data_IF_648868310058
#
_entry.id   IF_648868310058
#
_cell.length_a   1.000
_cell.length_b   1.000
_cell.length_c   1.000
_cell.angle_alpha   90.00
_cell.angle_beta   90.00
_cell.angle_gamma   90.00
#
_symmetry.space_group_name_H-M   'P 1'
#
loop_
_entity.id
_entity.type
_entity.pdbx_description
1 polymer ?
#
# COMPACT_ATOMS: atom_id res chain seq x y z
N UNK A 1 -35.10 -65.00 1.98
CA UNK A 1 -35.09 -63.42 1.60
C UNK A 1 -33.06 -63.71 2.13
N UNK A 2 -32.96 -63.66 1.29
CA UNK A 2 -30.95 -63.39 0.74
C UNK A 2 -31.10 -61.57 0.73
N UNK A 3 -30.70 -61.19 1.76
CA UNK A 3 -30.12 -59.53 1.56
C UNK A 3 -28.39 -59.78 0.69
N UNK A 4 -28.66 -59.28 -0.16
CA UNK A 4 -27.42 -59.30 -0.88
C UNK A 4 -26.49 -57.34 -0.63
N UNK A 5 -25.90 -57.34 0.45
CA UNK A 5 -24.64 -56.62 1.02
C UNK A 5 -24.13 -55.83 -0.46
N UNK A 6 -24.54 -55.38 -1.25
CA UNK A 6 -23.87 -54.22 -1.69
C UNK A 6 -22.54 -53.46 -1.76
N UNK A 7 -21.54 -54.02 -1.03
CA UNK A 7 -20.38 -52.98 -1.21
C UNK A 7 -20.13 -51.66 -1.87
N UNK A 8 -20.82 -50.90 -1.49
CA UNK A 8 -20.39 -49.45 -2.21
C UNK A 8 -18.22 -49.73 -2.22
N UNK A 9 -18.08 -49.68 -2.83
CA UNK A 9 -16.44 -49.38 -3.46
C UNK A 9 -16.26 -48.07 -3.58
N UNK A 10 -15.94 -47.33 -2.34
CA UNK A 10 -15.54 -46.11 -2.84
C UNK A 10 -14.55 -45.64 -3.72
N UNK A 11 -15.29 -45.23 -4.71
CA UNK A 11 -14.18 -44.63 -6.51
C UNK A 11 -13.04 -43.71 -5.89
N UNK A 12 -11.79 -44.24 -6.18
CA UNK A 12 -10.44 -43.65 -5.57
C UNK A 12 -10.68 -42.55 -6.61
N UNK A 13 -10.79 -41.59 -6.14
CA UNK A 13 -10.52 -39.93 -6.30
C UNK A 13 -9.53 -39.92 -7.22
N UNK A 14 -9.35 -39.75 -8.57
CA UNK A 14 -7.77 -39.66 -9.31
C UNK A 14 -7.56 -37.91 -8.86
N UNK A 15 -7.06 -38.09 -8.15
CA UNK A 15 -5.78 -36.39 -7.89
C UNK A 15 -5.30 -35.47 -9.58
N UNK A 16 -6.46 -35.13 -10.03
CA UNK A 16 -6.51 -34.46 -11.30
C UNK A 16 -4.84 -33.71 -11.46
N UNK A 17 -4.51 -33.58 -10.60
CA UNK A 17 -2.76 -32.86 -10.32
C UNK A 17 -1.43 -33.92 -10.35
N UNK A 18 -1.64 -35.14 -10.15
CA UNK A 18 -0.07 -36.21 -9.71
C UNK A 18 0.67 -36.19 -10.56
N UNK A 19 0.49 -35.78 -11.80
CA UNK A 19 1.89 -35.18 -12.49
C UNK A 19 2.44 -33.99 -12.37
N UNK A 20 1.73 -32.84 -12.07
CA UNK A 20 1.89 -31.52 -11.09
C UNK A 20 2.57 -31.72 -10.07
N UNK A 21 2.17 -32.38 -8.95
CA UNK A 21 2.66 -32.76 -8.23
C UNK A 21 4.03 -33.67 -8.14
N UNK A 22 3.77 -34.54 -8.97
CA UNK A 22 5.31 -35.48 -8.92
C UNK A 22 6.60 -34.35 -9.27
N UNK A 23 6.06 -33.33 -10.26
CA UNK A 23 7.03 -32.51 -10.72
C UNK A 23 7.82 -31.77 -9.97
N UNK A 24 6.79 -31.11 -9.53
CA UNK A 24 6.70 -29.85 -8.58
C UNK A 24 7.71 -30.33 -6.81
N UNK A 25 7.32 -31.47 -6.56
CA UNK A 25 8.19 -32.29 -5.48
C UNK A 25 9.63 -32.43 -5.66
N UNK A 26 10.09 -32.10 -7.50
CA UNK A 26 11.51 -32.43 -7.76
C UNK A 26 12.43 -30.97 -8.19
N UNK A 27 11.56 -30.40 -7.44
CA UNK A 27 12.38 -29.39 -7.57
C UNK A 27 13.72 -28.65 -6.29
N UNK A 28 15.09 -28.92 -7.37
CA UNK A 28 16.36 -29.32 -6.74
C UNK A 28 16.66 -28.14 -5.40
N UNK A 29 17.62 -29.05 -4.35
CA UNK A 29 17.70 -27.93 -2.83
C UNK A 29 18.32 -26.52 -3.64
N UNK A 30 19.07 -26.77 -4.72
CA UNK A 30 20.20 -25.19 -5.27
C UNK A 30 19.23 -24.90 -5.61
N UNK A 31 18.10 -24.81 -5.79
CA UNK A 31 16.75 -23.65 -6.77
C UNK A 31 15.92 -23.07 -5.23
N UNK A 32 15.63 -24.61 -4.26
CA UNK A 32 14.52 -24.12 -3.19
C UNK A 32 14.88 -23.46 -2.10
N UNK A 33 15.93 -22.81 -2.19
CA UNK A 33 16.59 -21.74 -1.51
C UNK A 33 16.37 -20.36 -1.38
N UNK A 34 15.35 -19.95 -2.79
CA UNK A 34 15.16 -18.59 -3.42
C UNK A 34 14.14 -18.71 -3.98
N UNK A 35 12.87 -17.79 -3.65
CA UNK A 35 11.74 -17.63 -4.44
C UNK A 35 12.11 -17.41 -5.94
N UNK A 36 12.78 -17.27 -6.51
CA UNK A 36 13.34 -16.62 -7.88
C UNK A 36 13.84 -18.54 -8.37
N UNK A 37 14.21 -19.37 -7.60
CA UNK A 37 14.99 -20.45 -8.08
C UNK A 37 13.53 -21.44 -8.20
N UNK A 38 12.50 -21.56 -7.47
CA UNK A 38 11.63 -22.28 -7.48
C UNK A 38 10.72 -21.80 -8.09
N UNK A 39 10.42 -20.22 -8.92
CA UNK A 39 9.42 -19.51 -9.97
C UNK A 39 10.40 -19.92 -11.04
N UNK A 40 11.61 -19.92 -10.97
CA UNK A 40 12.24 -20.53 -12.40
C UNK A 40 12.26 -22.09 -12.98
N UNK A 41 11.79 -23.05 -11.82
CA UNK A 41 11.77 -24.04 -12.17
C UNK A 41 10.29 -24.44 -12.66
N UNK A 42 9.32 -23.54 -11.99
CA UNK A 42 7.69 -23.83 -11.90
C UNK A 42 7.46 -23.44 -13.30
N UNK A 43 8.28 -22.23 -14.21
CA UNK A 43 7.85 -21.66 -15.19
C UNK A 43 8.46 -22.66 -16.11
N UNK A 44 10.02 -23.16 -15.94
CA UNK A 44 10.39 -24.29 -17.15
C UNK A 44 9.37 -25.63 -17.38
N UNK A 45 8.71 -25.52 -16.11
CA UNK A 45 8.03 -27.10 -16.67
C UNK A 45 6.00 -27.00 -16.75
N UNK A 46 5.93 -25.97 -16.35
CA UNK A 46 4.44 -25.71 -16.89
C UNK A 46 3.91 -23.98 -17.70
N UNK A 47 2.88 -24.55 -18.21
CA UNK A 47 2.37 -23.36 -18.49
C UNK A 47 1.44 -22.64 -18.30
N UNK A 48 -0.05 -23.78 -17.83
CA UNK A 48 -1.28 -23.14 -17.49
C UNK A 48 -1.22 -22.72 -16.02
N UNK A 49 -1.40 -21.66 -15.57
CA UNK A 49 -1.62 -20.51 -14.72
C UNK A 49 -2.31 -21.67 -13.33
N UNK A 50 -2.86 -22.34 -13.61
CA UNK A 50 -3.42 -23.91 -12.87
C UNK A 50 -1.96 -24.84 -12.27
N UNK A 51 -1.84 -25.26 -13.21
CA UNK A 51 -0.56 -26.33 -13.11
C UNK A 51 0.62 -25.49 -12.33
N UNK A 52 0.72 -24.08 -12.58
CA UNK A 52 1.75 -23.35 -11.76
C UNK A 52 1.38 -23.00 -10.56
N UNK A 53 0.00 -22.55 -9.81
CA UNK A 53 -0.80 -22.62 -8.93
C UNK A 53 -0.86 -23.78 -7.89
N UNK A 54 -0.81 -24.74 -8.86
CA UNK A 54 -0.89 -25.99 -8.12
C UNK A 54 0.30 -26.54 -7.70
N UNK A 55 1.91 -26.42 -8.59
CA UNK A 55 3.06 -26.63 -8.39
C UNK A 55 3.79 -26.02 -7.61
N UNK A 56 3.51 -24.56 -6.74
CA UNK A 56 3.46 -23.56 -5.56
C UNK A 56 3.03 -24.19 -4.33
N UNK A 57 1.19 -24.85 -4.54
CA UNK A 57 0.98 -25.16 -3.11
C UNK A 57 1.71 -26.15 -2.96
N UNK A 58 1.66 -27.48 -3.37
CA UNK A 58 1.79 -28.51 -2.99
C UNK A 58 3.44 -29.01 -2.53
N UNK A 59 4.21 -27.74 -3.28
CA UNK A 59 5.65 -27.47 -3.27
C UNK A 59 5.76 -27.05 -1.46
N UNK A 60 5.17 -25.94 -1.11
CA UNK A 60 4.79 -25.35 0.36
C UNK A 60 3.93 -25.79 1.36
N UNK A 61 3.20 -26.85 0.51
CA UNK A 61 2.46 -28.02 1.93
C UNK A 61 3.50 -28.96 1.97
N UNK A 62 4.09 -29.36 1.37
CA UNK A 62 5.15 -30.34 1.05
C UNK A 62 6.62 -30.31 2.14
N UNK A 63 6.55 -29.02 1.79
CA UNK A 63 8.50 -28.44 2.34
C UNK A 63 8.06 -27.45 3.59
N UNK A 64 7.32 -26.76 3.89
CA UNK A 64 7.35 -26.14 5.20
C UNK A 64 6.47 -26.70 6.05
N UNK A 65 6.64 -26.69 7.33
CA UNK A 65 6.12 -27.18 8.77
C UNK A 65 5.54 -25.91 9.33
N UNK A 66 4.55 -26.34 10.20
CA UNK A 66 4.32 -25.54 10.90
C UNK A 66 4.99 -25.31 12.25
N UNK A 67 5.11 -23.39 12.47
CA UNK A 67 5.56 -23.54 14.19
C UNK A 67 4.57 -23.41 14.75
N UNK A 68 4.61 -24.52 15.38
CA UNK A 68 3.67 -24.40 17.01
C UNK A 68 4.02 -23.87 17.75
N UNK A 69 5.87 -23.54 18.19
CA UNK A 69 6.88 -22.78 18.92
C UNK A 69 5.75 -21.35 19.10
N UNK A 70 6.12 -20.69 17.87
CA UNK A 70 6.07 -19.55 17.52
C UNK A 70 4.37 -19.02 16.47
N UNK A 71 3.62 -20.13 17.35
CA UNK A 71 2.30 -19.97 16.93
C UNK A 71 1.44 -18.53 17.39
N UNK A 72 1.64 -18.32 18.72
CA UNK A 72 0.85 -17.03 18.83
C UNK A 72 2.25 -15.55 18.86
N UNK A 73 3.43 -15.54 18.30
CA UNK A 73 3.68 -14.35 17.98
C UNK A 73 3.59 -13.95 16.36
N UNK A 74 2.09 -13.69 15.88
CA UNK A 74 1.82 -13.30 14.92
C UNK A 74 1.85 -11.86 14.50
N UNK A 75 2.76 -11.24 13.50
CA UNK A 75 2.85 -9.59 13.56
C UNK A 75 2.73 -9.66 11.62
N UNK A 76 1.65 -9.24 11.48
CA UNK A 76 1.19 -9.10 9.79
C UNK A 76 2.42 -7.59 9.61
N UNK A 77 2.85 -7.05 9.94
CA UNK A 77 3.51 -5.97 9.60
C UNK A 77 5.46 -6.24 9.38
N UNK A 78 6.17 -7.46 9.96
CA UNK A 78 6.93 -7.52 9.77
C UNK A 78 7.38 -7.49 8.04
N UNK A 79 8.62 -6.87 7.87
CA UNK A 79 9.23 -6.65 6.38
C UNK A 79 9.09 -8.42 5.81
N UNK A 80 7.86 -8.36 4.48
CA UNK A 80 8.00 -9.76 3.70
C UNK A 80 8.88 -10.36 3.12
N UNK A 81 10.08 -9.72 3.04
CA UNK A 81 11.52 -10.48 2.76
C UNK A 81 12.15 -11.20 3.59
N UNK A 82 12.23 -10.62 5.26
CA UNK A 82 12.27 -11.48 6.39
C UNK A 82 11.88 -12.30 6.68
N UNK A 83 10.17 -12.33 6.23
CA UNK A 83 9.20 -13.51 6.80
C UNK A 83 9.82 -14.38 5.10
N UNK A 84 9.95 -14.50 4.11
CA UNK A 84 10.51 -15.26 2.99
C UNK A 84 11.46 -15.80 3.28
N UNK A 85 12.98 -15.09 3.61
CA UNK A 85 13.74 -15.74 3.67
C UNK A 85 13.97 -16.46 5.12
N UNK A 86 13.34 -16.38 6.13
CA UNK A 86 13.32 -16.91 7.26
C UNK A 86 12.63 -18.40 7.28
N UNK A 87 11.67 -18.36 6.00
CA UNK A 87 10.84 -19.60 6.15
C UNK A 87 11.31 -20.61 5.08
N UNK A 88 12.39 -20.16 3.66
CA UNK A 88 13.01 -20.71 2.62
C UNK A 88 14.26 -21.54 3.77
N UNK A 89 14.77 -20.51 4.92
CA UNK A 89 16.07 -21.20 5.27
C UNK A 89 15.18 -22.56 6.45
N UNK A 90 14.50 -21.78 7.70
CA UNK A 90 14.29 -22.67 8.06
C UNK A 90 13.00 -24.01 8.12
N UNK A 91 12.81 -23.82 7.05
CA UNK A 91 11.43 -24.77 6.53
C UNK A 91 9.99 -24.78 7.79
N UNK A 92 10.27 -23.71 8.48
CA UNK A 92 9.39 -23.23 9.83
C UNK A 92 8.72 -22.04 9.61
N UNK A 93 7.24 -22.22 9.56
CA UNK A 93 7.13 -21.33 10.07
C UNK A 93 5.30 -20.65 10.12
N UNK A 94 4.85 -19.78 10.30
CA UNK A 94 3.11 -19.77 10.65
C UNK A 94 2.34 -19.23 9.71
N UNK A 95 1.32 -19.10 9.40
CA UNK A 95 0.26 -18.90 8.74
C UNK A 95 0.93 -17.62 7.62
N UNK A 96 1.06 -16.71 8.27
CA UNK A 96 1.81 -15.64 7.20
C UNK A 96 3.08 -15.97 6.20
N UNK A 97 3.77 -17.04 6.87
CA UNK A 97 5.25 -17.27 6.23
C UNK A 97 4.59 -18.12 4.88
N UNK A 98 3.61 -18.92 5.28
CA UNK A 98 2.98 -19.87 3.84
C UNK A 98 2.29 -18.72 2.72
N UNK A 99 1.45 -17.81 3.71
CA UNK A 99 1.19 -16.86 2.74
C UNK A 99 1.91 -16.11 2.17
N UNK A 100 2.46 -15.21 2.67
CA UNK A 100 3.77 -14.39 1.71
C UNK A 100 5.15 -15.48 1.00
N UNK A 101 5.21 -16.73 1.11
CA UNK A 101 5.96 -17.84 -0.12
C UNK A 101 5.27 -17.87 -0.95
N UNK A 102 3.57 -18.59 -0.87
CA UNK A 102 2.97 -18.59 -1.95
C UNK A 102 2.69 -16.86 -2.94
N UNK A 103 2.24 -16.38 -2.08
CA UNK A 103 2.40 -14.65 -3.15
C UNK A 103 3.58 -14.49 -3.68
N UNK A 104 4.58 -14.26 -3.15
CA UNK A 104 5.62 -14.02 -3.80
C UNK A 104 6.28 -15.19 -4.89
N UNK A 105 6.02 -16.73 -4.68
CA UNK A 105 6.59 -16.97 -6.06
C UNK A 105 4.83 -17.08 -6.91
N UNK A 106 4.03 -16.83 -6.60
CA UNK A 106 2.81 -16.27 -7.85
C UNK A 106 2.96 -15.41 -8.70
N UNK A 107 3.17 -14.53 -7.78
CA UNK A 107 3.86 -12.93 -8.47
C UNK A 107 5.06 -13.54 -9.55
N UNK A 108 5.55 -13.82 -9.43
CA UNK A 108 7.09 -14.18 -9.86
C UNK A 108 6.54 -15.36 -11.57
N UNK A 109 5.81 -16.47 -11.06
CA UNK A 109 5.26 -16.82 -12.37
C UNK A 109 3.76 -16.27 -12.99
N UNK A 110 3.48 -14.65 -12.92
CA UNK A 110 2.75 -14.27 -13.12
C UNK A 110 1.29 -14.22 -13.16
N UNK A 111 1.21 -15.07 -11.93
CA UNK A 111 -0.10 -15.00 -10.95
C UNK A 111 -0.22 -13.80 -10.17
N UNK A 112 -1.27 -13.24 -10.54
CA UNK A 112 -1.73 -12.18 -9.50
C UNK A 112 -2.27 -12.87 -8.18
N UNK A 113 -1.99 -12.47 -7.53
CA UNK A 113 -2.15 -12.65 -5.77
C UNK A 113 -2.51 -11.48 -4.95
N UNK A 114 -3.15 -11.99 -3.63
CA UNK A 114 -3.08 -11.24 -2.84
C UNK A 114 -3.07 -11.86 -1.79
N UNK A 115 -2.13 -11.28 0.12
CA UNK A 115 -2.03 -11.48 1.54
C UNK A 115 -3.05 -10.71 1.91
N UNK A 116 -4.18 -12.46 2.06
CA UNK A 116 -5.64 -12.17 2.62
C UNK A 116 -5.49 -12.55 4.12
N UNK A 117 -5.65 -10.99 5.28
CA UNK A 117 -5.88 -11.06 6.76
C UNK A 117 -6.94 -11.24 7.06
N UNK A 118 -7.21 -12.16 8.25
CA UNK A 118 -8.66 -12.43 8.86
C UNK A 118 -8.17 -12.89 9.99
N UNK A 119 -9.99 -14.22 10.47
CA UNK A 119 -9.58 -14.96 11.27
C UNK A 119 -10.25 -16.53 10.94
N UNK A 120 -10.88 -17.20 11.71
CA UNK A 120 -11.05 -18.81 11.39
C UNK A 120 -11.81 -19.25 12.30
N UNK A 121 -12.50 -19.97 11.92
CA UNK A 121 -13.45 -21.28 12.46
C UNK A 121 -13.23 -22.54 12.40
N UNK A 122 -13.21 -23.11 13.48
CA UNK A 122 -13.40 -24.37 13.99
C UNK A 122 -13.97 -24.93 14.69
N UNK A 123 -14.94 -26.07 14.38
CA UNK A 123 -16.07 -26.77 14.85
C UNK A 123 -16.79 -25.68 15.40
N UNK A 124 -17.25 -24.68 14.93
CA UNK A 124 -17.73 -23.66 15.05
C UNK A 124 -17.47 -22.50 16.36
N UNK A 125 -16.48 -22.13 16.70
CA UNK A 125 -15.97 -21.73 17.67
C UNK A 125 -14.85 -20.78 16.70
N UNK A 126 -15.00 -19.72 16.52
CA UNK A 126 -14.21 -18.52 16.49
C UNK A 126 -12.78 -18.63 16.78
N UNK A 127 -11.55 -18.74 15.86
CA UNK A 127 -9.88 -18.70 16.76
C UNK A 127 -9.51 -17.29 16.90
N UNK A 128 -9.02 -17.43 18.28
CA UNK A 128 -8.40 -16.30 19.17
C UNK A 128 -6.94 -15.46 18.44
N UNK A 129 -6.99 -16.16 17.64
CA UNK A 129 -5.45 -16.14 16.56
C UNK A 129 -6.14 -15.35 14.95
N UNK A 130 -5.31 -14.46 14.75
CA UNK A 130 -5.59 -14.59 13.60
C UNK A 130 -5.04 -15.22 12.60
N UNK A 131 -4.88 -15.20 11.62
CA UNK A 131 -4.74 -15.71 10.14
C UNK A 131 -4.44 -15.21 8.68
N UNK A 132 -3.91 -15.77 8.40
CA UNK A 132 -3.24 -15.42 6.57
C UNK A 132 -3.79 -16.35 5.60
N UNK A 133 -4.44 -15.92 4.47
CA UNK A 133 -4.27 -17.21 3.07
C UNK A 133 -4.02 -16.18 2.42
N UNK A 134 -4.05 -16.77 1.01
CA UNK A 134 -4.04 -16.18 -0.59
C UNK A 134 -5.28 -15.97 -1.22
N UNK A 135 -5.57 -15.30 -1.72
CA UNK A 135 -6.08 -14.61 -3.12
C UNK A 135 -5.37 -14.75 -4.31
N UNK A 136 -5.67 -15.44 -4.86
CA UNK A 136 -5.18 -16.13 -6.37
C UNK A 136 -5.93 -15.67 -7.64
N UNK A 137 -5.44 -14.76 -8.45
CA UNK A 137 -6.60 -14.72 -10.11
C UNK A 137 -5.53 -16.12 -10.84
N UNK A 138 -6.40 -17.15 -10.61
CA UNK A 138 -5.91 -17.99 -11.92
C UNK A 138 -7.20 -18.63 -13.06
N UNK A 139 -6.47 -18.57 -14.05
CA UNK A 139 -7.69 -18.55 -15.42
C UNK A 139 -8.94 -17.70 -15.09
N UNK A 140 -8.82 -16.40 -14.89
CA UNK A 140 -9.54 -15.85 -15.11
C UNK A 140 -10.65 -15.53 -13.82
N UNK A 141 -10.23 -16.32 -12.86
CA UNK A 141 -10.96 -16.49 -11.64
C UNK A 141 -10.33 -16.22 -10.28
N UNK A 142 -10.98 -15.82 -9.90
CA UNK A 142 -10.18 -15.21 -8.17
C UNK A 142 -10.75 -16.67 -7.31
N UNK A 143 -9.60 -17.57 -6.92
CA UNK A 143 -9.38 -18.71 -6.03
C UNK A 143 -8.78 -18.31 -4.41
N UNK A 144 -9.56 -18.55 -3.40
CA UNK A 144 -8.66 -18.33 -2.11
C UNK A 144 -8.16 -19.85 -1.85
N UNK A 145 -6.60 -19.64 -1.94
CA UNK A 145 -5.43 -20.76 -1.11
C UNK A 145 -5.04 -20.54 0.25
N UNK A 146 -5.61 -21.75 0.71
CA UNK A 146 -4.48 -21.61 1.98
C UNK A 146 -3.52 -22.48 2.32
N UNK A 147 -2.54 -22.53 1.66
CA UNK A 147 -1.62 -23.70 2.35
C UNK A 147 -0.74 -24.09 3.38
N UNK A 148 -1.35 -23.17 4.73
CA UNK A 148 -1.16 -23.28 6.09
C UNK A 148 -2.45 -24.85 6.32
N UNK A 149 -3.72 -24.52 6.01
CA UNK A 149 -4.49 -25.64 6.72
C UNK A 149 -4.32 -26.17 5.31
N UNK A 150 -3.97 -26.61 4.31
CA UNK A 150 -3.43 -27.40 3.01
C UNK A 150 -2.53 -28.33 3.34
N UNK A 151 -1.18 -27.67 4.54
CA UNK A 151 -0.22 -28.49 4.67
C UNK A 151 -0.38 -29.53 5.67
N UNK A 152 -1.01 -29.19 6.64
CA UNK A 152 -1.97 -30.43 7.80
C UNK A 152 -2.82 -29.15 8.67
N UNK A 153 -2.34 -30.38 10.29
CA UNK A 153 -3.18 -29.57 11.35
C UNK A 153 -2.43 -29.86 12.18
N UNK A 154 -2.97 -29.39 13.55
CA UNK A 154 -2.17 -29.73 14.93
C UNK A 154 -3.55 -31.01 15.55
N UNK A 155 -2.20 -31.90 16.06
CA UNK A 155 -3.13 -32.68 17.40
C UNK A 155 -1.81 -33.50 18.25
N UNK A 156 -2.54 -33.28 19.31
CA UNK A 156 -1.95 -33.45 20.38
C UNK A 156 -0.42 -32.99 20.55
N UNK A 157 -1.03 -31.41 20.48
CA UNK A 157 0.35 -30.07 20.25
C UNK A 157 1.11 -30.40 18.82
N UNK A 158 1.18 -31.39 18.56
CA UNK A 158 2.17 -31.62 17.10
C UNK A 158 1.28 -31.21 15.76
N UNK A 159 2.48 -31.25 15.04
CA UNK A 159 1.95 -30.80 13.66
C UNK A 159 2.37 -31.89 13.29
N UNK A 160 0.92 -32.52 12.50
CA UNK A 160 0.94 -33.55 11.90
C UNK A 160 0.58 -33.29 10.28
N UNK A 161 1.49 -33.42 9.33
CA UNK A 161 1.42 -33.23 7.89
C UNK A 161 0.88 -34.05 7.30
N UNK A 162 -0.37 -33.70 6.39
CA UNK A 162 -1.34 -34.04 6.00
C UNK A 162 -2.12 -33.03 4.80
N UNK A 163 -1.44 -33.54 3.49
CA UNK A 163 -1.91 -32.21 2.24
C UNK A 163 -3.59 -32.24 2.27
N UNK A 164 -4.17 -31.59 2.11
CA UNK A 164 -5.16 -31.10 2.03
C UNK A 164 -5.80 -30.33 0.77
N UNK A 165 -6.02 -31.20 -0.18
CA UNK A 165 -6.65 -29.99 -1.35
C UNK A 165 -7.67 -29.41 -1.32
N UNK A 166 -8.56 -29.54 -0.18
CA UNK A 166 -9.41 -28.84 0.02
C UNK A 166 -9.46 -27.44 -0.22
N UNK A 167 -8.30 -27.02 0.77
CA UNK A 167 -7.29 -25.36 0.56
C UNK A 167 -6.94 -25.19 -0.76
N UNK A 168 -6.71 -25.76 -1.66
CA UNK A 168 -6.30 -25.87 -2.74
C UNK A 168 -7.44 -24.86 -3.83
N UNK A 169 -7.34 -23.70 -4.64
CA UNK A 169 -8.38 -23.08 -5.37
C UNK A 169 -9.79 -23.29 -5.24
N UNK A 170 -9.81 -22.93 -3.50
CA UNK A 170 -11.10 -22.72 -2.91
C UNK A 170 -12.00 -21.63 -3.56
N UNK A 171 -13.47 -22.01 -3.58
CA UNK A 171 -14.75 -21.31 -4.00
C UNK A 171 -14.52 -20.16 -2.93
N UNK A 172 -14.71 -18.98 -3.16
CA UNK A 172 -15.25 -17.49 -1.98
C UNK A 172 -16.41 -17.96 -1.57
N UNK A 173 -17.76 -19.07 -1.83
CA UNK A 173 -18.78 -19.42 -1.42
C UNK A 173 -18.36 -20.64 -0.09
N UNK A 174 -17.15 -21.38 -0.82
CA UNK A 174 -16.75 -22.54 0.09
C UNK A 174 -15.85 -21.99 1.70
N UNK A 175 -15.17 -20.54 1.06
CA UNK A 175 -13.67 -20.62 1.69
C UNK A 175 -14.50 -19.35 3.03
N UNK A 176 -15.16 -18.51 2.71
CA UNK A 176 -16.19 -18.07 3.80
C UNK A 176 -16.99 -18.64 4.82
N UNK A 177 -17.06 -20.27 4.97
CA UNK A 177 -17.62 -20.62 6.01
C UNK A 177 -16.69 -21.14 7.16
N UNK A 178 -15.18 -20.87 6.55
CA UNK A 178 -14.48 -21.08 8.11
C UNK A 178 -13.26 -19.87 7.86
N UNK A 179 -13.10 -18.66 6.82
CA UNK A 179 -12.22 -18.20 6.86
C UNK A 179 -12.76 -16.62 7.11
N UNK A 180 -12.70 -15.57 7.33
CA UNK A 180 -13.39 -14.63 7.57
C UNK A 180 -12.21 -13.09 7.65
N UNK A 181 -12.28 -12.73 6.13
CA UNK A 181 -10.99 -11.57 5.87
C UNK A 181 -11.75 -10.57 6.83
N UNK A 182 -10.34 -10.08 7.53
CA UNK A 182 -10.78 -8.55 8.20
C UNK A 182 -11.99 -7.78 7.31
N UNK A 183 -11.11 -7.28 6.16
CA UNK A 183 -12.12 -6.27 4.98
C UNK A 183 -13.08 -7.42 4.13
N UNK A 184 -14.52 -7.49 4.39
CA UNK A 184 -15.06 -7.60 3.27
C UNK A 184 -14.82 -8.31 1.94
N UNK A 185 -14.13 -6.48 1.23
CA UNK A 185 -13.56 -6.83 -0.46
C UNK A 185 -13.20 -8.43 -0.80
N UNK A 186 -12.19 -8.79 0.61
CA UNK A 186 -11.31 -10.12 0.05
C UNK A 186 -12.22 -11.25 0.63
N UNK A 187 -13.56 -11.29 0.78
CA UNK A 187 -14.38 -12.46 0.66
C UNK A 187 -14.99 -12.72 -1.56
N UNK A 188 -14.21 -11.88 -2.19
CA UNK A 188 -15.04 -11.89 -3.43
C UNK A 188 -16.68 -12.38 -3.83
N UNK A 189 -17.21 -12.04 -2.99
CA UNK A 189 -18.62 -12.03 -2.96
C UNK A 189 -19.27 -10.71 -2.81
N UNK A 190 -20.96 -10.94 -4.26
CA UNK A 190 -21.51 -9.75 -4.00
C UNK A 190 -22.30 -9.77 -3.18
N UNK A 191 -22.67 -9.99 -2.23
CA UNK A 191 -23.24 -10.36 -0.97
C UNK A 191 -22.51 -10.92 0.05
N UNK A 192 -21.64 -10.01 0.46
CA UNK A 192 -20.71 -10.47 1.90
C UNK A 192 -21.50 -10.81 2.73
N UNK A 193 -20.49 -12.03 3.29
CA UNK A 193 -21.48 -12.38 4.99
C UNK A 193 -20.27 -11.49 5.81
N UNK A 194 -21.09 -10.94 6.86
CA UNK A 194 -21.23 -10.03 8.00
C UNK A 194 -20.34 -10.78 8.92
N UNK A 195 -19.92 -9.97 9.78
CA UNK A 195 -19.15 -10.78 11.28
C UNK A 195 -20.53 -11.39 11.69
N UNK A 196 -21.58 -10.57 12.38
CA UNK A 196 -22.58 -11.48 12.75
C UNK A 196 -22.99 -13.02 12.56
N UNK A 197 -23.28 -12.74 10.65
CA UNK A 197 -23.22 -14.14 10.07
C UNK A 197 -22.58 -15.04 9.61
N UNK A 198 -20.77 -15.08 10.29
CA UNK A 198 -20.16 -15.67 10.36
C UNK A 198 -20.21 -16.57 11.52
N UNK A 199 -20.36 -15.75 12.40
CA UNK A 199 -20.69 -16.40 14.20
C UNK A 199 -21.77 -16.97 14.10
N UNK A 200 -22.70 -17.07 13.49
CA UNK A 200 -23.99 -17.62 13.46
C UNK A 200 -23.85 -18.77 12.60
N UNK A 201 -22.85 -18.73 11.78
CA UNK A 201 -23.11 -20.11 10.88
C UNK A 201 -23.81 -19.60 9.09
N UNK A 202 -24.40 -18.46 9.45
CA UNK A 202 -25.13 -17.78 8.73
C UNK A 202 -24.05 -17.57 6.86
N UNK A 203 -23.78 -18.20 6.17
CA UNK A 203 -22.83 -18.41 5.25
C UNK A 203 -22.91 -18.31 3.71
N UNK A 204 -24.32 -18.85 3.91
CA UNK A 204 -24.76 -18.69 2.54
C UNK A 204 -25.50 -17.95 2.04
N UNK A 205 -25.67 -17.63 0.39
CA UNK A 205 -26.17 -16.43 -0.14
C UNK A 205 -27.34 -15.98 0.33
N UNK A 206 -27.03 -14.86 0.55
CA UNK A 206 -28.38 -13.75 0.70
C UNK A 206 -28.68 -12.84 -0.01
N UNK A 207 -29.64 -12.61 -1.22
CA UNK A 207 -29.73 -11.92 -1.92
C UNK A 207 -30.65 -10.31 -1.61
N UNK A 208 -31.32 -10.32 -0.46
CA UNK A 208 -31.88 -9.51 0.20
C UNK A 208 -31.00 -8.46 0.73
N UNK A 209 -29.35 -8.34 0.96
CA UNK A 209 -28.32 -7.62 1.39
C UNK A 209 -28.09 -6.92 0.33
N UNK A 210 -27.74 -5.99 0.87
CA UNK A 210 -27.15 -4.69 -0.80
C UNK A 210 -26.15 -5.30 -1.37
N UNK A 211 -26.22 -5.54 -2.60
CA UNK A 211 -24.93 -5.35 -3.98
C UNK A 211 -23.80 -5.31 -3.51
N UNK A 212 -22.88 -5.62 -3.19
CA UNK A 212 -21.54 -5.08 -3.13
C UNK A 212 -20.70 -4.90 -4.33
N UNK A 213 -20.89 -5.58 -5.45
CA UNK A 213 -19.91 -5.76 -6.41
C UNK A 213 -18.41 -5.60 -6.02
N UNK A 214 -17.74 -7.01 -5.86
CA UNK A 214 -16.55 -6.85 -5.62
C UNK A 214 -15.82 -6.52 -6.78
N UNK A 215 -15.38 -6.80 -8.13
CA UNK A 215 -14.94 -6.33 -8.75
C UNK A 215 -14.94 -4.87 -9.26
N UNK A 216 -15.82 -4.28 -8.98
CA UNK A 216 -15.29 -2.80 -9.09
C UNK A 216 -15.02 -2.53 -7.50
N UNK A 217 -15.21 -2.75 -6.56
CA UNK A 217 -14.34 -2.54 -5.42
C UNK A 217 -12.92 -2.38 -5.35
N UNK A 218 -12.65 -3.81 -6.22
CA UNK A 218 -11.33 -4.34 -6.46
C UNK A 218 -10.41 -3.50 -6.87
N UNK A 219 -11.34 -2.70 -8.46
CA UNK A 219 -10.93 -2.05 -9.11
C UNK A 219 -10.38 -0.64 -9.00
N UNK A 220 -11.08 -0.41 -7.82
CA UNK A 220 -11.11 1.08 -7.22
C UNK A 220 -9.63 0.95 -6.31
N UNK A 221 -9.79 -0.44 -5.69
CA UNK A 221 -8.86 -0.42 -4.79
C UNK A 221 -7.28 -0.53 -5.05
N UNK A 222 -6.91 -0.97 -6.57
CA UNK A 222 -5.78 -1.22 -6.71
C UNK A 222 -5.23 0.04 -7.39
N UNK A 223 -6.42 1.14 -7.84
CA UNK A 223 -6.12 2.59 -8.05
C UNK A 223 -6.05 3.60 -6.71
N UNK A 224 -6.21 2.99 -5.46
CA UNK A 224 -5.87 3.94 -4.55
C UNK A 224 -4.63 4.05 -3.77
N UNK A 225 -4.54 5.08 -3.33
CA UNK A 225 -3.13 5.38 -2.54
C UNK A 225 -3.15 4.65 -1.50
N UNK A 226 -1.90 4.73 -0.71
CA UNK A 226 -2.08 3.74 0.51
C UNK A 226 -2.69 4.21 1.57
N UNK A 227 -2.79 5.34 1.88
CA UNK A 227 -3.63 5.88 2.32
C UNK A 227 -5.32 5.61 2.35
N UNK A 228 -5.79 6.14 1.03
CA UNK A 228 -7.19 5.67 0.58
C UNK A 228 -7.58 4.47 0.66
N UNK A 229 -6.91 3.45 0.95
CA UNK A 229 -6.45 2.15 0.95
C UNK A 229 -7.07 1.72 2.09
N UNK A 230 -5.68 2.47 2.93
CA UNK A 230 -6.56 2.10 4.74
C UNK A 230 -7.37 3.09 4.92
N UNK A 231 -7.88 3.74 4.47
CA UNK A 231 -9.63 4.59 5.04
C UNK A 231 -10.38 3.59 4.00
N UNK A 232 -10.20 3.11 2.97
CA UNK A 232 -11.49 2.56 2.42
C UNK A 232 -11.81 1.20 3.15
N UNK A 233 -10.37 0.56 2.90
CA UNK A 233 -10.63 -0.70 4.03
C UNK A 233 -11.49 -0.72 5.25
N UNK A 234 -10.95 0.48 6.52
CA UNK A 234 -11.09 0.52 7.69
C UNK A 234 -13.05 0.76 7.70
N UNK A 235 -13.55 1.62 6.43
CA UNK A 235 -14.98 2.25 6.75
C UNK A 235 -15.56 0.85 6.18
N UNK A 236 -15.30 -0.09 5.09
CA UNK A 236 -15.61 -1.44 4.78
C UNK A 236 -15.47 -2.52 5.95
N UNK A 237 -14.80 -2.54 7.23
CA UNK A 237 -14.63 -2.78 8.14
C UNK A 237 -15.55 -3.07 9.54
N UNK A 238 -15.59 -1.62 9.37
CA UNK A 238 -16.56 -1.18 10.68
C UNK A 238 -17.88 -1.52 9.84
N UNK A 239 -17.89 -1.28 8.88
CA UNK A 239 -19.70 -1.65 8.50
C UNK A 239 -20.07 -2.85 8.54
N UNK A 240 -18.94 -3.91 7.78
CA UNK A 240 -19.11 -5.23 8.53
C UNK A 240 -19.55 -5.67 9.59
N UNK A 241 -19.44 -4.67 10.88
CA UNK A 241 -18.97 -4.94 12.01
C UNK A 241 -17.96 -5.66 13.03
N UNK A 242 -17.52 -4.91 14.02
CA UNK A 242 -16.35 -5.32 15.36
C UNK A 242 -17.26 -6.07 15.95
N UNK A 243 -16.93 -7.69 16.11
CA UNK A 243 -17.51 -8.31 16.72
C UNK A 243 -16.32 -8.97 17.53
N UNK A 244 -14.81 -8.97 17.64
CA UNK A 244 -14.13 -9.49 18.46
C UNK A 244 -12.78 -8.43 18.55
N UNK A 245 -12.21 -8.62 19.72
CA UNK A 245 -10.48 -7.90 19.21
C UNK A 245 -9.70 -8.09 18.10
N UNK A 246 -9.89 -8.90 17.14
CA UNK A 246 -8.82 -8.99 16.19
C UNK A 246 -9.71 -8.01 15.29
N UNK A 247 -10.72 -8.17 15.04
CA UNK A 247 -11.23 -6.61 14.02
C UNK A 247 -11.34 -5.33 14.77
N UNK A 248 -11.17 -5.32 15.94
CA UNK A 248 -10.67 -3.97 16.71
C UNK A 248 -9.43 -3.87 16.61
N UNK A 249 -8.27 -4.39 17.04
CA UNK A 249 -7.23 -4.24 16.77
C UNK A 249 -6.86 -4.17 15.39
N UNK A 250 -7.37 -4.59 14.66
CA UNK A 250 -7.16 -4.23 13.09
C UNK A 250 -7.64 -2.96 12.32
N UNK A 251 -8.30 -2.10 13.12
CA UNK A 251 -8.39 -1.00 12.91
C UNK A 251 -8.40 0.05 13.64
N UNK A 252 -7.40 -0.57 15.16
CA UNK A 252 -6.55 0.32 15.71
C UNK A 252 -5.26 0.30 14.76
N UNK A 253 -4.62 -0.90 14.55
CA UNK A 253 -3.42 -0.92 13.63
C UNK A 253 -3.66 0.16 12.17
N UNK A 254 -5.18 -0.01 11.59
CA UNK A 254 -4.81 0.67 10.25
C UNK A 254 -4.97 2.40 10.89
N UNK A 255 -5.43 2.73 11.76
CA UNK A 255 -5.50 4.24 12.47
C UNK A 255 -4.28 4.17 12.61
N UNK A 256 -3.46 3.83 13.12
CA UNK A 256 -1.76 3.66 13.49
C UNK A 256 -1.28 4.64 12.04
N UNK A 257 -1.05 4.24 11.43
CA UNK A 257 -0.77 3.82 9.75
C UNK A 257 -1.57 5.11 9.13
N UNK A 258 -2.40 5.66 9.11
CA UNK A 258 -2.94 6.58 8.46
C UNK A 258 -2.39 7.86 9.33
N UNK A 259 -2.57 7.77 10.49
CA UNK A 259 -2.14 9.14 11.27
C UNK A 259 -0.38 9.06 10.84
N UNK A 260 0.34 7.93 10.59
CA UNK A 260 1.99 7.81 10.25
C UNK A 260 1.65 8.29 8.68
N UNK A 261 1.00 8.17 7.28
CA UNK A 261 1.09 8.71 6.00
C UNK A 261 0.29 10.07 6.21
N UNK A 262 -0.61 10.77 7.32
CA UNK A 262 -0.60 11.90 7.09
C UNK A 262 0.20 12.94 7.41
N UNK A 263 0.88 12.30 8.64
CA UNK A 263 2.15 12.96 9.22
C UNK A 263 3.21 13.01 7.90
N UNK A 264 3.45 11.79 7.54
CA UNK A 264 4.25 12.27 5.96
C UNK A 264 4.15 13.03 5.48
N UNK A 265 2.37 12.72 4.58
CA UNK A 265 2.13 13.84 3.77
C UNK A 265 2.34 15.17 4.32
N UNK A 266 2.01 15.87 5.46
CA UNK A 266 2.17 16.99 6.44
C UNK A 266 3.53 17.72 5.90
N UNK A 267 4.60 16.59 6.44
CA UNK A 267 5.78 16.60 6.63
C UNK A 267 6.38 17.57 5.39
N UNK A 268 6.45 16.53 4.05
CA UNK A 268 6.98 16.72 3.00
C UNK A 268 5.95 17.65 2.34
N UNK A 269 5.06 18.20 2.54
CA UNK A 269 4.00 19.25 1.51
C UNK A 269 4.90 20.69 2.49
N UNK A 270 4.96 20.50 3.93
CA UNK A 270 5.58 21.67 4.34
C UNK A 270 7.02 22.21 4.10
N UNK A 271 7.86 20.80 3.78
CA UNK A 271 9.05 21.01 2.69
C UNK A 271 9.34 21.89 1.72
N UNK A 272 8.29 21.40 0.91
CA UNK A 272 8.01 21.73 -0.29
C UNK A 272 7.84 23.31 -0.38
N UNK A 273 6.68 24.07 0.21
CA UNK A 273 6.65 25.54 0.57
C UNK A 273 7.82 26.01 0.99
N UNK A 274 8.10 25.26 1.94
CA UNK A 274 9.93 25.86 2.59
C UNK A 274 10.98 26.08 1.36
N UNK A 275 11.06 24.89 0.15
CA UNK A 275 12.06 25.11 -0.64
C UNK A 275 11.60 26.13 -1.54
N UNK A 276 10.01 25.97 -1.76
CA UNK A 276 9.44 27.37 -3.04
C UNK A 276 10.07 28.53 -2.37
N UNK A 277 9.89 28.79 -0.95
CA UNK A 277 10.22 29.99 -0.33
C UNK A 277 11.76 30.38 -0.59
N UNK A 278 12.30 29.60 -0.33
CA UNK A 278 13.96 29.40 -0.12
C UNK A 278 14.31 29.98 -2.01
N UNK A 279 13.45 29.59 -2.94
CA UNK A 279 13.99 29.22 -4.13
C UNK A 279 13.82 30.61 -4.69
N UNK A 280 12.23 31.35 -4.15
CA UNK A 280 12.16 32.85 -4.60
C UNK A 280 13.11 33.69 -4.15
N UNK A 281 13.55 33.66 -2.60
CA UNK A 281 14.45 34.40 -2.14
C UNK A 281 15.60 34.48 -2.55
N UNK A 282 16.52 32.74 -3.26
CA UNK A 282 17.32 33.04 -4.13
C UNK A 282 17.40 33.81 -5.72
N UNK A 283 16.37 34.20 -5.44
CA UNK A 283 15.89 34.39 -7.24
C UNK A 283 15.97 35.85 -6.92
N UNK A 284 15.45 36.60 -5.92
CA UNK A 284 15.30 37.86 -5.35
C UNK A 284 15.84 38.71 -5.02
N UNK A 285 17.47 38.16 -4.70
CA UNK A 285 18.22 38.13 -3.74
C UNK A 285 19.21 38.19 -5.20
N UNK A 286 19.30 37.50 -6.37
CA UNK A 286 19.87 37.26 -7.57
C UNK A 286 19.71 38.76 -8.42
N UNK A 287 18.05 39.27 -8.58
CA UNK A 287 17.47 40.38 -8.88
C UNK A 287 18.17 41.74 -8.53
N UNK A 288 18.19 41.41 -6.79
CA UNK A 288 18.76 43.11 -5.86
C UNK A 288 20.28 42.86 -6.63
N UNK A 289 21.44 41.95 -6.24
CA UNK A 289 22.42 42.05 -6.90
C UNK A 289 23.01 42.45 -8.04
N UNK A 290 21.96 41.86 -9.05
CA UNK A 290 21.96 42.45 -9.95
C UNK A 290 22.03 44.26 -10.41
N UNK A 291 20.50 44.34 -10.01
CA UNK A 291 20.04 45.89 -9.10
C UNK A 291 21.43 46.69 -8.65
N UNK A 292 21.97 46.06 -7.71
CA UNK A 292 23.10 46.66 -7.33
C UNK A 292 23.97 46.92 -8.35
N UNK A 293 24.45 46.21 -9.13
CA UNK A 293 25.70 46.26 -10.20
C UNK A 293 24.96 47.22 -11.46
N UNK A 294 24.01 47.72 -11.38
CA UNK A 294 23.07 48.68 -12.30
C UNK A 294 23.22 47.74 -13.44
N UNK A 295 22.61 46.61 -13.63
CA UNK A 295 21.54 46.26 -14.55
C UNK A 295 23.09 45.71 -15.48
N UNK A 296 24.31 45.23 -15.08
CA UNK A 296 25.47 44.90 -15.56
C UNK A 296 25.93 43.29 -15.49
N UNK A 297 25.72 42.61 -16.64
CA UNK A 297 26.33 42.85 -17.99
C UNK A 297 24.72 43.68 -18.11
N UNK A 298 24.36 44.27 -19.34
CA UNK A 298 23.16 44.93 -19.86
C UNK A 298 22.63 43.47 -20.28
N UNK A 299 20.77 43.21 -20.18
CA UNK A 299 19.81 42.43 -20.36
C UNK A 299 18.81 43.02 -20.87
N UNK A 300 17.78 42.55 -21.70
CA UNK A 300 16.63 43.04 -22.75
C UNK A 300 15.70 43.23 -21.07
N UNK A 301 14.82 44.29 -21.28
CA UNK A 301 13.66 44.76 -20.42
C UNK A 301 13.08 43.52 -19.94
N UNK A 302 12.65 42.50 -20.62
CA UNK A 302 11.90 41.64 -20.85
C UNK A 302 12.70 40.65 -20.00
N UNK A 303 14.18 40.35 -19.96
CA UNK A 303 14.44 39.49 -19.20
C UNK A 303 14.43 40.14 -17.67
N UNK A 304 15.02 41.28 -17.39
CA UNK A 304 14.85 42.01 -16.31
C UNK A 304 13.44 42.12 -15.58
N UNK A 305 12.56 41.53 -16.40
CA UNK A 305 10.69 41.93 -15.56
C UNK A 305 10.93 40.63 -15.11
N UNK A 306 11.45 39.15 -15.82
CA UNK A 306 10.93 38.43 -16.05
C UNK A 306 11.89 37.82 -14.04
N UNK A 307 12.84 38.44 -13.68
CA UNK A 307 13.65 37.97 -12.95
C UNK A 307 13.31 38.50 -11.45
N UNK A 308 12.11 39.61 -11.49
CA UNK A 308 11.09 39.73 -10.83
C UNK A 308 9.96 39.13 -10.50
N UNK A 309 8.98 38.33 -11.85
CA UNK A 309 7.80 37.64 -11.90
C UNK A 309 8.51 36.62 -11.23
N UNK A 310 9.38 35.53 -11.71
CA UNK A 310 9.84 34.11 -10.71
C UNK A 310 9.72 34.23 -9.46
N UNK A 311 10.17 35.16 -8.57
CA UNK A 311 10.35 35.28 -7.18
C UNK A 311 9.09 35.32 -6.80
N UNK A 312 8.04 35.91 -7.50
CA UNK A 312 7.00 35.88 -7.04
C UNK A 312 5.84 34.98 -7.34
N UNK A 313 6.24 34.13 -8.53
CA UNK A 313 5.69 32.88 -8.68
C UNK A 313 5.91 31.69 -7.50
N UNK A 314 7.46 31.46 -7.15
CA UNK A 314 8.01 30.66 -6.32
C UNK A 314 7.01 31.21 -4.38
N UNK A 315 6.87 32.36 -3.82
CA UNK A 315 6.18 32.79 -2.64
C UNK A 315 4.89 32.70 -3.12
N UNK A 316 4.14 32.52 -4.13
CA UNK A 316 2.74 31.91 -4.58
C UNK A 316 2.88 30.59 -4.23
N UNK A 317 3.31 29.88 -4.83
CA UNK A 317 3.70 28.53 -5.15
C UNK A 317 4.15 28.22 -3.56
N UNK A 318 4.36 28.34 -2.66
CA UNK A 318 4.97 28.26 -1.23
C UNK A 318 3.66 28.46 -0.76
N UNK A 319 2.85 29.27 -0.33
CA UNK A 319 1.33 29.55 0.03
C UNK A 319 0.52 28.99 -0.24
N UNK A 320 0.57 28.15 -2.17
CA UNK A 320 -0.22 27.16 -2.16
C UNK A 320 -0.21 25.44 -1.45
N UNK A 321 0.72 25.27 -1.56
CA UNK A 321 1.37 24.09 -0.99
C UNK A 321 1.40 24.46 0.75
N UNK A 322 1.21 25.73 0.98
CA UNK A 322 0.53 25.85 2.62
C UNK A 322 -0.43 25.71 2.77
N UNK A 323 -1.66 25.74 1.78
CA UNK A 323 -2.98 25.70 1.78
C UNK A 323 -3.22 23.86 1.82
N UNK A 324 -2.44 23.13 1.11
CA UNK A 324 -2.56 21.56 1.09
C UNK A 324 -2.90 20.69 2.21
N UNK A 325 -1.93 21.52 3.65
CA UNK A 325 -2.23 20.67 4.38
C UNK A 325 -3.44 20.77 5.19
N UNK A 326 -4.01 20.04 5.77
CA UNK A 326 -5.31 19.88 5.94
C UNK A 326 -4.99 19.76 7.40
N UNK A 327 -5.79 20.31 8.54
CA UNK A 327 -5.73 19.83 10.07
C UNK A 327 -4.36 19.26 10.43
N UNK A 328 -3.56 21.05 10.58
CA UNK A 328 -2.09 20.40 11.26
C UNK A 328 -1.89 20.47 12.86
N UNK A 329 -0.90 19.66 13.18
CA UNK A 329 -0.71 19.79 14.98
C UNK A 329 -0.34 21.14 14.85
N UNK A 330 -0.27 21.21 16.58
CA UNK A 330 -0.33 23.00 16.95
C UNK A 330 1.50 23.46 16.49
N UNK A 331 2.59 22.09 16.25
CA UNK A 331 3.85 22.85 15.94
C UNK A 331 4.06 22.97 14.34
N UNK A 332 3.08 21.89 13.89
CA UNK A 332 3.09 22.39 12.06
C UNK A 332 2.06 23.93 12.17
N UNK A 333 1.30 24.27 12.74
CA UNK A 333 0.09 25.27 12.82
C UNK A 333 0.88 26.49 12.86
N UNK A 334 1.88 26.77 14.23
CA UNK A 334 3.34 27.96 14.16
C UNK A 334 4.13 27.99 13.23
N UNK A 335 4.30 26.71 12.61
CA UNK A 335 5.42 26.54 11.61
C UNK A 335 4.79 27.33 10.20
N UNK A 336 3.97 27.01 10.04
CA UNK A 336 3.16 27.84 8.77
C UNK A 336 2.90 29.18 8.83
N UNK A 337 2.13 29.80 10.63
CA UNK A 337 2.08 30.99 10.32
C UNK A 337 3.54 31.75 10.23
N UNK A 338 4.43 31.46 10.55
CA UNK A 338 5.98 31.96 10.72
C UNK A 338 6.75 31.82 9.09
N UNK A 339 6.13 31.07 8.53
CA UNK A 339 6.58 30.79 7.27
C UNK A 339 5.93 31.76 6.59
N UNK A 340 4.64 31.91 6.29
CA UNK A 340 3.47 33.02 6.25
C UNK A 340 4.28 34.28 6.35
N UNK A 341 4.33 34.74 7.23
CA UNK A 341 4.91 35.83 7.80
C UNK A 341 6.24 36.48 7.04
N UNK A 342 7.26 34.94 7.18
CA UNK A 342 8.42 35.47 5.79
C UNK A 342 8.30 35.33 4.59
N UNK A 343 6.67 35.26 3.73
CA UNK A 343 6.91 35.73 2.42
C UNK A 343 5.76 36.83 2.42
N UNK A 344 5.26 37.19 3.56
CA UNK A 344 4.76 38.49 3.61
C UNK A 344 5.58 39.78 3.29
N UNK A 345 6.94 39.33 3.90
CA UNK A 345 7.92 40.32 4.39
C UNK A 345 9.09 40.34 3.13
N UNK A 346 9.08 39.20 2.60
CA UNK A 346 9.52 38.98 1.20
C UNK A 346 8.90 39.52 -0.37
N UNK A 347 7.52 39.81 -0.13
CA UNK A 347 6.73 39.84 -1.15
C UNK A 347 6.33 41.37 -0.97
N UNK A 348 6.43 41.94 0.08
CA UNK A 348 6.39 43.53 0.63
C UNK A 348 8.29 43.87 -0.35
N UNK A 349 9.19 43.53 0.13
CA UNK A 349 10.54 43.62 -0.73
C UNK A 349 10.75 43.48 -2.16
N UNK A 350 9.83 42.32 -2.48
CA UNK A 350 9.86 42.07 -3.87
C UNK A 350 9.11 43.15 -4.32
N UNK A 351 7.86 43.56 -4.03
CA UNK A 351 6.86 44.75 -4.46
C UNK A 351 8.20 46.08 -4.43
N UNK A 352 8.48 46.61 -3.73
CA UNK A 352 9.86 47.55 -3.51
C UNK A 352 10.47 47.46 -5.30
N UNK A 353 11.16 46.33 -5.39
CA UNK A 353 11.75 45.97 -6.38
C UNK A 353 10.78 46.10 -7.90
N UNK A 354 10.05 45.29 -7.64
CA UNK A 354 9.07 45.94 -9.18
C UNK A 354 8.52 47.29 -9.38
N UNK A 355 8.39 48.25 -7.89
CA UNK A 355 7.88 49.62 -8.04
C UNK A 355 9.27 50.61 -8.57
N UNK A 356 10.04 50.14 -8.37
CA UNK A 356 11.39 50.21 -8.89
C UNK A 356 11.80 50.07 -10.96
N UNK A 357 11.31 49.20 -10.89
CA UNK A 357 11.42 48.67 -12.17
C UNK A 357 10.52 49.31 -13.32
N UNK A 358 9.45 48.98 -12.93
CA UNK A 358 8.45 49.57 -13.36
C UNK A 358 8.65 51.47 -13.74
N UNK A 359 9.30 52.26 -12.92
CA UNK A 359 9.94 53.92 -12.89
C UNK A 359 10.64 53.39 -13.62
N UNK A 360 11.73 52.51 -14.06
CA UNK A 360 12.88 52.35 -15.07
C UNK A 360 12.49 52.14 -16.13
N UNK A 361 11.67 51.33 -16.07
CA UNK A 361 11.14 50.84 -17.62
C UNK A 361 10.54 52.36 -18.72
N UNK A 362 9.30 52.87 -17.51
CA UNK A 362 8.54 54.28 -17.92
C UNK A 362 10.40 55.08 -18.46
N UNK A 363 11.38 55.12 -17.70
CA UNK A 363 11.99 56.42 -17.90
C UNK A 363 12.92 56.21 -19.40
N UNK A 364 12.89 57.17 -19.88
CA UNK A 364 13.43 57.40 -21.62
C UNK A 364 15.06 56.75 -21.46
N UNK A 365 15.40 56.19 -22.20
CA UNK A 365 16.88 55.07 -22.16
C UNK A 365 17.80 55.79 -21.27
N UNK A 366 18.24 56.89 -22.34
CA UNK A 366 19.30 58.01 -21.46
C UNK A 366 19.05 58.37 -20.32
N UNK A 367 18.34 58.44 -19.84
CA UNK A 367 17.82 58.67 -18.31
C UNK A 367 17.75 57.67 -17.41
N UNK A 368 17.65 56.52 -17.62
CA UNK A 368 17.70 55.32 -17.11
C UNK A 368 18.36 54.86 -15.78
N UNK A 369 20.14 55.44 -16.31
CA UNK A 369 21.00 55.41 -15.45
C UNK A 369 21.28 56.23 -14.00
N UNK A 370 20.59 57.61 -13.92
CA UNK A 370 20.16 58.39 -13.19
C UNK A 370 19.47 57.76 -12.20
N UNK A 371 18.72 57.05 -12.18
CA UNK A 371 17.66 56.28 -10.92
C UNK A 371 18.28 55.54 -10.01
N UNK A 372 19.47 54.88 -10.28
CA UNK A 372 20.17 54.13 -9.32
C UNK A 372 21.32 55.25 -8.62
N UNK A 373 21.11 56.45 -8.57
CA UNK A 373 21.74 57.12 -7.85
C UNK A 373 21.22 58.10 -6.86
N UNK A 374 21.11 57.91 -5.29
CA UNK A 374 20.80 59.18 -4.70
C UNK A 374 20.89 60.51 -4.91
N UNK A 375 20.35 61.62 -5.28
CA UNK A 375 20.66 62.58 -5.57
C UNK A 375 20.96 63.49 -3.95
N UNK A 376 21.60 63.79 -3.89
CA UNK A 376 21.76 64.94 -2.47
C UNK A 376 22.42 65.93 -3.02
N UNK A 377 21.28 67.33 -2.98
CA UNK A 377 21.35 68.91 -3.23
C UNK A 377 21.33 68.71 -1.58
N UNK A 378 22.76 70.06 -1.40
CA UNK A 378 23.08 70.20 0.35
C UNK A 378 23.01 69.62 0.96
N UNK A 379 23.08 68.43 0.96
CA UNK A 379 22.71 67.46 2.26
C UNK A 379 21.71 66.77 2.35
N UNK A 380 20.95 67.37 1.68
CA UNK A 380 19.36 66.87 1.74
C UNK A 380 18.91 65.53 0.70
N UNK A 381 18.56 64.46 1.05
CA UNK A 381 18.13 63.50 0.11
C UNK A 381 17.31 64.26 -0.46
N UNK A 382 17.17 64.15 -2.05
CA UNK A 382 16.26 64.53 -3.29
C UNK A 382 15.01 63.11 -3.50
N UNK A 383 14.69 62.44 -2.69
CA UNK A 383 13.20 61.56 -3.18
C UNK A 383 12.19 62.17 -3.52
#
# INVERSE_FOLDING_TARGET
MIVISAALKAQKKNNEFSQVDKIALQIPDSLSGSTIGISDYINSNFISQTEKSRAIFIWITTNIQYDIENMFAINFYQNTNEIIDKVLITRKGICMHYAELYHSIANQVGIKSYVVSGYTKQNGFVDYIPHAWIASFIDSTWYLVDPTWGSGYIQNAKFVKKTNDYYFRTRPEQMVKSHMPFDPLWQFLNYPVTNQEFYEGKTGLNKTKPYFNYQDTLSQFERETEIEKLESSSRRIEKNGVKNSLVFDRLQHNKREMEYYYNKIRVETYNSAVNHYNDGINQLNRFIDYRNKQFTPKKPDSEIREMVDLPEKSFINSREKLKEIKKPDPNTANSMIQLNKSIDEAMLNLNEQKAFLDKYFSTGKMFRKSLFYKYTWMGIPLN
#
